data_IF_749523201429
#
_entry.id   IF_749523201429
#
_cell.length_a   1.000
_cell.length_b   1.000
_cell.length_c   1.000
_cell.angle_alpha   90.00
_cell.angle_beta   90.00
_cell.angle_gamma   90.00
#
_symmetry.space_group_name_H-M   'P 1'
#
loop_
_entity.id
_entity.type
_entity.pdbx_description
1 polymer ?
#
# COMPACT_ATOMS: atom_id res chain seq x y z
N UNK A 1 42.38 -7.87 55.79
CA UNK A 1 42.64 -9.02 55.83
C UNK A 1 41.54 -9.43 55.17
N UNK A 2 41.94 -10.20 53.31
CA UNK A 2 41.69 -11.19 52.62
C UNK A 2 40.09 -11.29 52.69
N UNK A 3 39.70 -11.73 50.97
CA UNK A 3 39.81 -11.41 50.44
C UNK A 3 38.48 -11.36 49.13
N UNK A 4 38.75 -10.95 47.62
CA UNK A 4 37.31 -10.56 46.81
C UNK A 4 37.16 -12.08 46.16
N UNK A 5 36.25 -12.23 45.91
CA UNK A 5 35.56 -13.57 44.83
C UNK A 5 34.92 -13.09 43.77
N UNK A 6 35.33 -13.57 42.43
CA UNK A 6 34.65 -12.58 41.89
C UNK A 6 34.16 -14.16 40.73
N UNK A 7 32.78 -14.29 40.49
CA UNK A 7 32.63 -15.25 39.56
C UNK A 7 31.98 -14.43 38.13
N UNK A 8 32.59 -14.55 37.04
CA UNK A 8 32.53 -14.44 35.73
C UNK A 8 31.36 -15.73 35.28
N UNK A 9 30.27 -15.03 35.09
CA UNK A 9 29.70 -16.40 34.04
C UNK A 9 30.43 -16.27 33.04
N UNK A 10 31.17 -17.27 32.01
CA UNK A 10 31.30 -17.31 31.15
C UNK A 10 30.73 -18.30 30.05
N UNK A 11 29.28 -17.75 29.69
CA UNK A 11 28.48 -18.21 28.69
C UNK A 11 29.26 -18.97 27.34
N UNK A 12 30.46 -19.48 27.09
CA UNK A 12 30.41 -19.92 25.76
C UNK A 12 29.00 -20.60 25.02
N UNK A 13 29.11 -19.35 24.57
CA UNK A 13 28.07 -19.73 23.03
C UNK A 13 28.41 -20.86 21.93
N UNK A 14 28.36 -22.11 22.35
CA UNK A 14 28.80 -23.13 21.52
C UNK A 14 27.51 -23.40 20.09
N UNK A 15 27.92 -23.12 19.10
CA UNK A 15 26.68 -23.32 17.90
C UNK A 15 26.61 -24.77 17.55
N UNK A 16 25.58 -25.29 16.88
CA UNK A 16 25.69 -26.11 16.92
C UNK A 16 27.19 -26.69 15.21
N UNK A 17 27.25 -28.00 15.27
CA UNK A 17 28.20 -28.57 13.90
C UNK A 17 26.66 -29.00 13.03
N UNK A 18 27.49 -28.10 11.91
CA UNK A 18 26.36 -28.69 10.74
C UNK A 18 27.14 -29.41 9.77
N UNK A 19 26.49 -30.68 10.18
CA UNK A 19 27.20 -31.83 9.24
C UNK A 19 26.22 -31.74 7.80
N UNK A 20 26.81 -31.52 7.19
CA UNK A 20 26.37 -31.40 5.72
C UNK A 20 26.53 -32.58 5.15
N UNK A 21 25.47 -33.70 5.41
CA UNK A 21 25.02 -34.77 4.23
C UNK A 21 24.55 -34.43 2.88
N UNK A 22 25.81 -34.64 2.03
CA UNK A 22 26.20 -34.60 0.38
C UNK A 22 24.88 -35.59 -0.08
N UNK A 23 23.45 -34.76 -0.46
CA UNK A 23 22.48 -35.50 -0.93
C UNK A 23 23.07 -36.10 -2.28
N UNK A 24 23.51 -37.17 -2.63
CA UNK A 24 22.95 -37.84 -3.63
C UNK A 24 21.88 -37.41 -5.00
N UNK A 25 21.38 -36.91 -6.01
CA UNK A 25 20.74 -36.56 -6.87
C UNK A 25 19.96 -37.94 -7.03
N UNK A 26 18.48 -38.40 -7.14
CA UNK A 26 18.14 -39.62 -7.85
C UNK A 26 17.66 -39.34 -9.52
N UNK A 27 17.80 -40.32 -9.87
CA UNK A 27 17.87 -40.56 -11.54
C UNK A 27 16.60 -40.50 -12.02
N UNK A 28 16.41 -39.48 -13.15
CA UNK A 28 15.15 -39.31 -13.71
C UNK A 28 14.94 -40.03 -14.84
N UNK A 29 13.68 -40.51 -14.83
CA UNK A 29 13.24 -41.20 -15.77
C UNK A 29 12.66 -40.11 -16.69
N UNK A 30 12.88 -39.76 -17.74
CA UNK A 30 12.24 -38.99 -18.99
C UNK A 30 10.88 -39.49 -19.97
N UNK A 31 9.79 -38.62 -19.26
CA UNK A 31 8.71 -38.81 -19.09
C UNK A 31 8.28 -37.81 -20.52
N UNK A 32 8.44 -38.74 -21.64
CA UNK A 32 7.68 -37.92 -22.98
C UNK A 32 6.29 -37.38 -22.54
N UNK A 33 5.80 -36.24 -22.66
CA UNK A 33 4.51 -35.72 -23.02
C UNK A 33 4.50 -34.98 -24.05
N UNK A 34 3.09 -36.19 -24.98
CA UNK A 34 2.46 -35.95 -25.50
C UNK A 34 1.46 -34.77 -25.60
N UNK A 35 1.85 -33.85 -26.71
CA UNK A 35 1.22 -32.86 -27.22
C UNK A 35 -0.43 -33.44 -27.29
N UNK A 36 -1.22 -33.14 -25.95
CA UNK A 36 -3.01 -33.10 -26.74
C UNK A 36 -3.13 -32.17 -26.83
N UNK A 37 -3.54 -31.36 -28.31
CA UNK A 37 -3.83 -30.10 -28.45
C UNK A 37 -5.50 -29.88 -28.11
N UNK A 38 -5.72 -29.21 -26.55
CA UNK A 38 -7.25 -28.54 -26.19
C UNK A 38 -7.68 -27.75 -26.99
N UNK A 39 -8.56 -28.00 -27.68
CA UNK A 39 -9.13 -26.69 -29.07
C UNK A 39 -9.93 -26.16 -27.82
N UNK A 40 -9.27 -25.26 -26.98
CA UNK A 40 -10.05 -23.14 -26.95
C UNK A 40 -10.98 -23.04 -27.92
N UNK A 41 -12.54 -23.46 -27.04
CA UNK A 41 -13.73 -22.68 -27.72
C UNK A 41 -13.42 -21.21 -27.59
N UNK A 42 -12.93 -20.44 -29.01
CA UNK A 42 -12.77 -19.12 -29.10
C UNK A 42 -14.53 -18.29 -28.71
N UNK A 43 -14.31 -17.72 -27.81
CA UNK A 43 -15.25 -16.57 -27.08
C UNK A 43 -15.55 -15.53 -27.64
N UNK A 44 -15.87 -14.95 -28.82
CA UNK A 44 -15.67 -14.13 -29.39
C UNK A 44 -15.93 -12.86 -28.44
N UNK A 45 -15.02 -12.01 -27.34
CA UNK A 45 -15.56 -10.80 -27.47
C UNK A 45 -15.95 -9.71 -28.13
N UNK A 46 -16.49 -9.12 -28.26
CA UNK A 46 -17.03 -8.14 -29.37
C UNK A 46 -16.40 -6.84 -28.37
N UNK A 47 -15.55 -6.30 -28.99
CA UNK A 47 -15.06 -4.91 -28.28
C UNK A 47 -16.69 -3.83 -28.55
N UNK A 48 -16.99 -3.84 -27.06
CA UNK A 48 -17.73 -2.52 -26.84
C UNK A 48 -16.87 -1.55 -26.91
N UNK A 49 -17.51 -0.43 -27.68
CA UNK A 49 -17.05 0.66 -28.55
C UNK A 49 -16.64 1.74 -26.84
N UNK A 50 -15.72 1.62 -26.76
CA UNK A 50 -15.40 3.06 -25.24
C UNK A 50 -15.01 4.38 -26.55
N UNK A 51 -15.38 5.28 -26.28
CA UNK A 51 -15.21 6.69 -26.83
C UNK A 51 -14.37 6.99 -25.97
N UNK A 52 -12.67 6.99 -26.20
CA UNK A 52 -11.73 7.61 -25.04
C UNK A 52 -11.86 9.51 -25.65
N UNK A 53 -12.51 10.12 -24.41
CA UNK A 53 -12.20 11.13 -24.29
C UNK A 53 -11.12 12.04 -24.38
N UNK A 54 -11.06 12.47 -25.27
CA UNK A 54 -9.48 13.08 -25.41
C UNK A 54 -9.39 14.07 -24.53
N UNK A 55 -8.25 14.16 -23.83
CA UNK A 55 -8.22 14.87 -22.57
C UNK A 55 -7.25 16.26 -23.42
N UNK A 56 -8.39 17.17 -24.20
CA UNK A 56 -7.35 18.34 -24.37
C UNK A 56 -7.24 19.47 -23.04
N UNK A 57 -5.64 19.59 -23.07
CA UNK A 57 -4.92 20.40 -21.60
C UNK A 57 -5.70 22.05 -22.51
N UNK A 58 -6.74 22.25 -21.67
CA UNK A 58 -6.51 23.61 -21.64
C UNK A 58 -7.83 24.21 -20.42
N UNK A 59 -7.31 24.55 -19.37
CA UNK A 59 -7.86 25.69 -18.96
C UNK A 59 -7.90 26.87 -18.03
N UNK A 60 -7.42 27.83 -18.61
CA UNK A 60 -7.18 28.90 -17.97
C UNK A 60 -8.28 29.26 -17.11
N UNK A 61 -7.91 29.53 -15.84
CA UNK A 61 -8.55 29.37 -14.45
C UNK A 61 -9.73 30.73 -14.62
N UNK A 62 -10.91 30.78 -15.25
CA UNK A 62 -11.50 31.55 -15.08
C UNK A 62 -12.87 31.43 -14.11
N UNK A 63 -12.59 32.06 -12.92
CA UNK A 63 -13.45 31.73 -12.27
C UNK A 63 -14.64 32.36 -11.78
N UNK A 64 -15.45 31.82 -12.28
CA UNK A 64 -16.94 32.29 -11.99
C UNK A 64 -17.27 31.54 -10.58
N UNK A 65 -17.88 32.21 -9.83
CA UNK A 65 -17.94 32.28 -8.48
C UNK A 65 -19.86 32.08 -8.48
N UNK A 66 -20.16 30.63 -8.94
CA UNK A 66 -21.23 30.14 -8.45
C UNK A 66 -21.72 28.73 -9.17
N UNK A 67 -20.41 27.90 -9.45
CA UNK A 67 -20.84 26.58 -9.72
C UNK A 67 -19.50 25.59 -8.01
N UNK A 68 -20.61 25.67 -6.96
CA UNK A 68 -19.67 24.76 -6.03
C UNK A 68 -21.25 23.90 -5.68
N UNK A 69 -21.51 22.76 -6.29
CA UNK A 69 -20.60 21.74 -4.86
C UNK A 69 -20.26 19.96 -5.51
N UNK A 70 -20.30 20.15 -6.78
CA UNK A 70 -20.48 18.71 -7.28
C UNK A 70 -18.95 18.07 -8.12
N UNK A 71 -17.82 19.19 -7.89
CA UNK A 71 -16.51 19.38 -8.57
C UNK A 71 -16.02 17.97 -7.87
N UNK A 72 -15.75 16.87 -8.56
CA UNK A 72 -14.40 15.47 -8.23
C UNK A 72 -13.15 16.39 -8.77
N UNK A 73 -11.92 16.20 -7.78
CA UNK A 73 -10.62 16.27 -7.92
C UNK A 73 -10.04 15.39 -7.44
N UNK A 74 -8.98 14.52 -8.63
CA UNK A 74 -8.08 13.61 -7.81
C UNK A 74 -6.49 13.93 -8.32
N UNK A 75 -6.12 14.30 -7.33
CA UNK A 75 -4.82 14.10 -7.25
C UNK A 75 -3.60 13.26 -7.16
N UNK A 76 -2.79 12.75 -8.69
CA UNK A 76 -1.83 11.85 -8.20
C UNK A 76 -0.99 12.04 -7.60
N UNK A 77 -0.18 11.52 -6.59
CA UNK A 77 1.15 11.47 -5.87
C UNK A 77 1.86 10.32 -5.95
N UNK A 78 2.24 9.82 -7.70
CA UNK A 78 2.84 9.06 -7.79
C UNK A 78 2.62 7.15 -6.84
N UNK A 79 2.90 6.48 -7.73
CA UNK A 79 2.88 5.34 -7.09
C UNK A 79 1.32 4.48 -7.13
N UNK A 80 1.19 4.21 -6.05
CA UNK A 80 -0.80 3.89 -5.70
C UNK A 80 -1.41 5.04 -4.78
N UNK A 81 -0.65 6.22 -4.64
CA UNK A 81 -0.86 7.07 -3.77
C UNK A 81 -1.56 8.50 -4.39
N UNK A 82 -3.21 8.45 -3.96
CA UNK A 82 -3.99 9.43 -4.53
C UNK A 82 -4.08 10.71 -3.51
N UNK A 83 -4.92 11.96 -3.86
CA UNK A 83 -5.28 12.86 -3.08
C UNK A 83 -6.73 12.69 -3.67
N UNK A 84 -8.19 12.25 -3.20
CA UNK A 84 -9.76 12.63 -3.37
C UNK A 84 -9.75 13.88 -2.88
N UNK A 85 -10.53 14.54 -3.31
CA UNK A 85 -11.46 15.91 -2.82
C UNK A 85 -12.78 15.45 -3.78
N UNK A 86 -13.92 15.02 -2.84
CA UNK A 86 -15.30 15.10 -3.58
C UNK A 86 -16.17 14.93 -2.64
N UNK A 87 -16.66 16.24 -3.23
CA UNK A 87 -17.98 16.85 -2.28
C UNK A 87 -17.40 17.43 -1.21
N UNK A 88 -16.44 18.30 -1.02
CA UNK A 88 -15.67 18.53 0.26
C UNK A 88 -14.85 17.46 0.83
N UNK A 89 -15.40 16.90 0.86
CA UNK A 89 -14.59 14.97 1.29
C UNK A 89 -13.02 14.79 0.95
N UNK A 90 -11.86 15.15 1.51
CA UNK A 90 -10.70 15.39 1.47
C UNK A 90 -9.92 13.44 1.57
N UNK A 91 -9.70 12.75 1.50
CA UNK A 91 -9.45 11.18 1.24
C UNK A 91 -8.45 10.99 0.73
N UNK A 92 -7.15 10.71 1.68
CA UNK A 92 -5.83 9.90 1.31
C UNK A 92 -6.03 8.64 0.65
N UNK A 93 -5.17 8.09 -0.13
CA UNK A 93 -5.80 6.90 -0.84
C UNK A 93 -4.27 6.04 -0.92
N UNK A 94 -3.70 5.14 -0.26
CA UNK A 94 -2.99 4.09 -0.27
C UNK A 94 -1.50 4.75 -0.55
N UNK A 95 -1.01 5.85 0.78
CA UNK A 95 0.21 6.75 0.91
C UNK A 95 1.41 6.16 1.10
N UNK A 96 2.87 6.42 -0.11
CA UNK A 96 3.55 6.31 -0.29
C UNK A 96 4.88 7.48 -0.55
N UNK A 97 4.76 8.44 0.80
CA UNK A 97 5.16 10.06 0.64
C UNK A 97 6.39 10.37 1.92
N UNK A 98 6.87 9.07 2.25
CA UNK A 98 8.17 9.06 2.82
C UNK A 98 9.13 8.19 2.85
N UNK A 99 9.82 8.09 2.32
CA UNK A 99 11.05 7.53 2.15
C UNK A 99 11.36 6.84 0.47
N UNK A 100 12.25 5.63 0.18
CA UNK A 100 11.64 4.82 -0.87
C UNK A 100 10.97 3.91 -0.32
N UNK A 101 10.07 3.09 -1.50
CA UNK A 101 9.76 1.96 -1.15
C UNK A 101 10.14 0.46 -1.49
N UNK A 102 10.83 0.15 -0.19
CA UNK A 102 11.84 -1.05 -0.23
C UNK A 102 11.04 -2.36 0.59
N UNK A 103 9.64 -2.63 0.61
CA UNK A 103 9.63 -3.32 1.36
C UNK A 103 10.04 -4.68 2.83
N UNK A 104 11.00 -3.53 3.22
CA UNK A 104 11.58 -3.79 4.11
C UNK A 104 13.44 -4.65 4.02
N UNK A 105 13.17 -5.21 2.56
CA UNK A 105 14.45 -5.20 2.20
C UNK A 105 15.59 -4.67 1.31
N UNK A 106 15.80 -3.26 1.69
CA UNK A 106 16.34 -1.97 0.57
C UNK A 106 17.50 -2.32 -0.75
N UNK A 107 18.30 -3.79 0.33
CA UNK A 107 19.50 -4.20 -0.94
C UNK A 107 18.72 -5.20 -1.95
N UNK A 108 17.32 -5.36 -1.94
CA UNK A 108 16.93 -6.56 -2.63
C UNK A 108 15.80 -5.36 -3.90
N UNK A 109 14.95 -4.53 -2.95
CA UNK A 109 14.40 -3.48 -3.95
C UNK A 109 14.27 -1.86 -3.24
N UNK A 110 14.42 -1.29 -4.09
CA UNK A 110 14.60 0.13 -3.27
C UNK A 110 14.37 1.11 -4.61
N UNK A 111 12.96 1.68 -4.25
CA UNK A 111 11.99 2.35 -5.33
C UNK A 111 11.80 4.20 -4.70
N UNK A 112 12.34 4.95 -5.24
CA UNK A 112 12.23 6.91 -5.71
C UNK A 112 11.21 6.97 -6.13
N UNK A 113 10.62 8.02 -5.76
CA UNK A 113 9.80 9.11 -6.68
C UNK A 113 10.43 9.85 -7.93
N UNK A 114 10.20 9.89 -9.04
CA UNK A 114 10.65 10.54 -9.80
C UNK A 114 10.34 11.90 -10.42
N UNK A 115 9.10 12.50 -10.07
CA UNK A 115 8.84 13.90 -10.26
C UNK A 115 8.51 14.57 -9.17
N UNK A 116 7.60 13.97 -8.17
CA UNK A 116 7.37 13.82 -6.74
C UNK A 116 8.50 14.07 -5.79
N UNK A 117 9.67 14.85 -5.95
CA UNK A 117 10.54 14.75 -5.04
C UNK A 117 10.33 16.08 -4.33
N UNK A 118 9.95 16.96 -4.43
CA UNK A 118 9.50 18.28 -3.21
C UNK A 118 8.44 18.23 -3.04
N UNK A 119 7.44 17.06 -2.82
CA UNK A 119 5.95 17.06 -2.30
C UNK A 119 6.28 15.96 -0.85
N UNK A 120 5.94 16.82 0.57
CA UNK A 120 6.38 15.96 1.79
C UNK A 120 5.42 16.02 1.91
N UNK A 121 5.47 15.14 3.66
CA UNK A 121 4.02 14.53 3.92
C UNK A 121 3.68 15.64 4.83
N UNK A 122 4.57 16.90 5.38
CA UNK A 122 3.92 17.87 5.77
C UNK A 122 3.06 18.66 4.94
N UNK A 123 3.58 18.95 3.35
CA UNK A 123 2.65 19.22 2.47
C UNK A 123 0.91 18.46 2.37
N UNK A 124 0.81 17.65 2.95
CA UNK A 124 -0.83 17.03 2.90
C UNK A 124 -2.26 17.85 3.50
N UNK A 125 -3.00 17.70 3.21
CA UNK A 125 -3.61 18.94 3.64
C UNK A 125 -4.32 18.30 5.00
N UNK A 126 -5.23 18.88 5.46
CA UNK A 126 -6.85 18.40 6.35
C UNK A 126 -7.29 17.34 5.54
N UNK A 127 -7.37 15.96 6.31
CA UNK A 127 -7.91 14.68 5.81
C UNK A 127 -9.34 14.73 7.08
N UNK A 128 -10.28 14.33 6.13
CA UNK A 128 -11.26 13.56 6.20
C UNK A 128 -11.12 11.96 6.74
N UNK A 129 -10.43 11.13 5.65
CA UNK A 129 -9.93 9.67 5.75
C UNK A 129 -8.80 9.44 5.32
N UNK A 130 -8.62 8.31 5.66
CA UNK A 130 -7.38 7.68 4.89
C UNK A 130 -7.95 6.11 4.26
N UNK A 131 -7.75 5.96 3.58
CA UNK A 131 -8.32 5.03 2.77
C UNK A 131 -7.13 3.80 2.18
N UNK A 132 -6.94 2.54 2.77
CA UNK A 132 -5.95 1.77 2.47
C UNK A 132 -6.76 0.50 1.96
N UNK A 133 -5.84 0.30 0.60
CA UNK A 133 -6.99 -0.75 -0.38
C UNK A 133 -6.30 -2.39 -0.12
N UNK A 134 -5.37 -2.18 0.24
CA UNK A 134 -4.40 -3.50 0.69
C UNK A 134 -3.45 -3.22 1.32
N UNK A 135 -2.86 -4.76 2.19
CA UNK A 135 -2.43 -4.60 3.21
C UNK A 135 -0.81 -4.90 2.42
N UNK A 136 -0.44 -4.58 1.07
CA UNK A 136 1.16 -4.86 0.63
C UNK A 136 1.54 -3.04 1.03
N UNK A 137 2.88 -3.74 1.20
CA UNK A 137 3.87 -2.32 1.51
C UNK A 137 3.68 -1.19 0.74
N UNK A 138 3.28 -1.40 -0.84
CA UNK A 138 3.12 -0.31 -1.28
C UNK A 138 1.86 0.39 -1.55
N UNK A 139 0.97 -0.52 -0.59
CA UNK A 139 -0.35 0.48 -0.28
C UNK A 139 -0.32 0.50 1.08
N UNK A 140 0.10 0.11 2.05
CA UNK A 140 -0.27 0.01 3.56
C UNK A 140 1.58 0.45 4.13
N UNK A 141 1.87 1.60 3.90
CA UNK A 141 3.53 2.04 3.72
C UNK A 141 3.73 2.42 4.90
N UNK A 142 4.19 1.49 5.66
CA UNK A 142 4.59 1.66 7.51
C UNK A 142 5.52 3.32 7.71
N UNK A 143 6.24 3.28 6.81
CA UNK A 143 7.58 4.66 6.91
C UNK A 143 6.20 5.57 6.94
N UNK A 144 5.59 6.19 6.28
CA UNK A 144 4.61 6.82 5.64
C UNK A 144 3.69 7.03 6.88
N UNK A 145 2.76 5.80 7.03
CA UNK A 145 1.59 5.40 8.17
C UNK A 145 1.77 6.17 9.41
N UNK A 146 3.05 5.73 9.41
CA UNK A 146 3.45 5.97 11.52
C UNK A 146 3.30 7.74 11.32
N UNK A 147 3.84 8.41 11.26
CA UNK A 147 4.08 10.10 10.84
C UNK A 147 2.41 10.67 10.40
N UNK A 148 2.29 10.01 9.55
CA UNK A 148 0.71 10.40 9.02
C UNK A 148 -0.35 10.32 10.50
N UNK A 149 -0.12 9.09 11.18
CA UNK A 149 -0.85 8.71 12.34
C UNK A 149 -0.26 9.75 13.67
N UNK A 150 0.61 10.07 13.45
CA UNK A 150 1.27 11.13 14.73
C UNK A 150 0.69 12.25 14.35
N UNK A 151 0.58 12.82 12.91
CA UNK A 151 0.10 14.12 12.85
C UNK A 151 -1.70 14.01 12.60
N UNK A 152 -1.97 13.35 12.61
CA UNK A 152 -3.97 13.53 12.59
C UNK A 152 -4.19 12.06 13.48
N UNK A 153 -4.35 11.88 14.62
CA UNK A 153 -3.90 11.02 15.74
C UNK A 153 -5.56 10.45 15.76
N UNK A 154 -6.78 11.36 15.45
CA UNK A 154 -8.67 11.01 15.21
C UNK A 154 -8.38 10.62 13.94
N UNK A 155 -7.72 10.37 12.86
CA UNK A 155 -8.36 10.65 11.36
C UNK A 155 -8.76 9.18 11.42
N UNK A 156 -9.93 9.03 10.54
CA UNK A 156 -10.54 7.38 10.40
C UNK A 156 -10.05 7.22 9.53
N UNK A 157 -9.45 5.65 9.43
CA UNK A 157 -9.38 4.72 8.28
C UNK A 157 -10.02 3.88 7.67
N UNK A 158 -10.25 3.75 7.09
CA UNK A 158 -10.99 2.34 6.36
C UNK A 158 -9.90 1.51 5.08
N UNK A 159 -10.21 0.49 5.83
CA UNK A 159 -9.50 -0.87 5.16
C UNK A 159 -9.76 -2.07 4.59
N UNK A 160 -9.56 -2.94 3.87
CA UNK A 160 -9.84 -4.14 3.88
C UNK A 160 -9.42 -4.88 4.89
N UNK A 161 -10.15 -5.58 5.28
CA UNK A 161 -9.44 -6.83 6.56
C UNK A 161 -8.24 -7.01 6.56
N UNK A 162 -8.20 -7.37 5.29
CA UNK A 162 -6.32 -8.23 5.88
C UNK A 162 -5.39 -7.01 5.91
N UNK A 163 -5.42 -5.96 6.11
CA UNK A 163 -4.94 -4.37 6.52
C UNK A 163 -4.74 -4.14 7.73
N UNK A 164 -6.14 -4.44 8.71
CA UNK A 164 -6.14 -4.32 10.00
C UNK A 164 -5.09 -4.51 10.94
N UNK A 165 -4.45 -5.68 10.86
CA UNK A 165 -3.31 -5.94 11.75
C UNK A 165 -2.37 -4.69 11.74
N UNK A 166 -2.03 -4.23 10.55
CA UNK A 166 -1.21 -3.17 10.24
C UNK A 166 -1.47 -1.81 10.75
N UNK A 167 -2.32 -1.40 10.58
CA UNK A 167 -2.86 -0.31 10.97
C UNK A 167 -3.80 0.13 12.33
N UNK A 168 -3.87 -0.73 13.19
CA UNK A 168 -4.93 -0.93 14.58
C UNK A 168 -3.67 -0.63 15.60
N UNK A 169 -2.24 -0.88 15.36
CA UNK A 169 -1.42 -0.46 16.42
C UNK A 169 -1.05 0.98 16.20
N UNK A 170 -1.56 1.76 14.74
CA UNK A 170 -0.51 3.11 14.66
C UNK A 170 -1.73 3.44 14.69
N UNK A 171 -3.76 3.77 13.95
CA UNK A 171 -4.40 4.61 14.12
C UNK A 171 -5.63 3.85 15.06
N UNK A 172 -6.07 4.31 15.92
CA UNK A 172 -7.22 4.49 16.82
C UNK A 172 -8.80 3.94 16.24
N UNK A 173 -8.68 4.52 15.02
CA UNK A 173 -10.26 4.67 14.03
C UNK A 173 -9.94 4.05 13.18
N UNK A 174 -10.09 2.57 13.27
CA UNK A 174 -9.76 1.85 11.75
C UNK A 174 -11.42 1.27 11.67
N UNK A 175 -11.75 1.04 10.69
CA UNK A 175 -13.31 -0.14 10.19
C UNK A 175 -12.77 -0.28 9.06
N UNK A 176 -12.49 -1.28 9.07
CA UNK A 176 -12.18 -3.02 8.14
C UNK A 176 -13.50 -3.09 7.08
N UNK A 177 -14.18 -2.16 6.91
CA UNK A 177 -15.50 -2.05 6.12
C UNK A 177 -15.19 -2.10 4.56
N UNK A 178 -14.69 -1.84 3.74
CA UNK A 178 -14.18 -1.54 2.37
C UNK A 178 -14.15 -2.89 2.09
N UNK A 179 -15.96 -3.45 1.97
CA UNK A 179 -15.69 -4.66 1.46
C UNK A 179 -16.53 -4.35 0.32
N UNK A 180 -17.01 -5.28 -0.91
CA UNK A 180 -17.88 -4.79 -2.44
C UNK A 180 -19.77 -4.68 -2.00
N UNK A 181 -19.53 -3.58 -0.93
CA UNK A 181 -20.82 -3.56 0.09
C UNK A 181 -20.98 -1.97 -0.43
N UNK A 182 -22.43 -1.78 -1.49
CA UNK A 182 -22.76 -0.49 -1.45
C UNK A 182 -23.11 0.69 -0.02
N UNK A 183 -23.06 -0.08 0.96
CA UNK A 183 -23.11 0.21 2.30
C UNK A 183 -21.66 1.58 2.61
N UNK A 184 -20.48 0.44 2.25
CA UNK A 184 -19.34 1.45 2.75
C UNK A 184 -19.42 2.74 1.84
N UNK A 185 -20.15 3.32 0.89
CA UNK A 185 -20.22 4.62 0.49
C UNK A 185 -20.45 5.07 1.46
N UNK A 186 -21.72 5.06 1.52
CA UNK A 186 -22.43 5.82 2.81
C UNK A 186 -21.88 6.18 3.69
N UNK A 187 -20.80 5.11 4.79
CA UNK A 187 -20.28 5.20 5.96
C UNK A 187 -19.15 7.03 5.68
N UNK A 188 -18.76 6.81 4.41
CA UNK A 188 -17.47 8.09 4.34
C UNK A 188 -18.24 9.36 3.92
N UNK A 189 -19.28 9.55 2.91
CA UNK A 189 -20.12 10.30 3.08
C UNK A 189 -20.92 11.23 3.92
N UNK A 190 -21.35 10.16 5.13
CA UNK A 190 -22.23 10.74 6.30
C UNK A 190 -21.81 10.80 7.33
N UNK A 191 -19.68 10.66 7.61
CA UNK A 191 -19.20 10.81 8.46
C UNK A 191 -19.06 12.32 8.71
#
# INVERSE_FOLDING_TARGET
MLMASSLAFHMAFRPPSMTINRAVPPDHPLLSFSSSRRRHRRLSFLPSKCHALRASSSSVSSVNPGATEDSIMLTYLEGNSWLWNFEGVKALVDPILVGNLDFGVPWLYDASKKVLTSFRIEDVPELDCLLITQSLDDHCHIKTLKPLAEMFPDLPVFSTPNAEFILSPLFKNVSSELRNDPLTYSVIVNT
#
